data_IF_680835602667
#
_entry.id   IF_680835602667
#
_cell.length_a   1.000
_cell.length_b   1.000
_cell.length_c   1.000
_cell.angle_alpha   90.00
_cell.angle_beta   90.00
_cell.angle_gamma   90.00
#
_symmetry.space_group_name_H-M   'P 1'
#
loop_
_entity.id
_entity.type
_entity.pdbx_description
1 polymer ?
#
# COMPACT_ATOMS: atom_id res chain seq x y z
N UNK A 1 13.95 7.46 57.90
CA UNK A 1 12.34 7.55 57.09
C UNK A 1 11.90 8.34 55.88
N UNK A 2 12.43 7.78 54.33
CA UNK A 2 11.80 8.15 53.42
C UNK A 2 11.05 7.59 53.28
N UNK A 3 9.31 7.84 52.80
CA UNK A 3 8.33 7.03 52.72
C UNK A 3 8.49 7.47 51.48
N UNK A 4 8.45 5.77 51.17
CA UNK A 4 7.97 5.91 49.33
C UNK A 4 7.06 6.27 48.51
N UNK A 5 6.75 7.04 47.70
CA UNK A 5 5.72 7.08 46.54
C UNK A 5 5.70 5.89 45.32
N UNK A 6 4.17 5.20 45.85
CA UNK A 6 3.90 4.30 44.96
C UNK A 6 3.99 4.58 43.34
N UNK A 7 4.32 3.75 42.45
CA UNK A 7 4.48 3.50 40.86
C UNK A 7 2.87 3.45 40.74
N UNK A 8 2.78 4.41 39.41
CA UNK A 8 1.37 4.16 38.82
C UNK A 8 1.76 2.79 37.74
N UNK A 9 1.17 2.50 38.02
CA UNK A 9 0.20 1.15 36.91
C UNK A 9 0.37 1.67 35.58
N UNK A 10 0.73 1.64 34.50
CA UNK A 10 0.75 1.48 33.32
C UNK A 10 -0.45 0.61 32.63
N UNK A 11 -1.76 1.63 32.32
CA UNK A 11 -2.74 0.95 32.19
C UNK A 11 -2.53 0.58 30.38
N UNK A 12 -2.38 -0.93 30.25
CA UNK A 12 -2.33 -0.92 28.96
C UNK A 12 -3.60 -0.58 28.10
N UNK A 13 -2.86 0.23 27.20
CA UNK A 13 -4.42 0.69 26.03
C UNK A 13 -4.71 -0.68 25.40
N UNK A 14 -5.58 -1.47 25.96
CA UNK A 14 -5.83 -2.56 25.14
C UNK A 14 -6.38 -2.08 23.68
N UNK A 15 -6.03 -2.64 22.26
CA UNK A 15 -6.70 -2.20 20.91
C UNK A 15 -7.96 -2.30 21.07
N UNK A 16 -8.79 -1.10 20.51
CA UNK A 16 -10.33 -0.91 20.77
C UNK A 16 -10.86 -2.08 19.30
N UNK A 17 -10.83 -3.14 19.24
CA UNK A 17 -11.57 -3.91 18.60
C UNK A 17 -12.65 -2.97 17.73
N UNK A 18 -12.75 -2.32 16.51
CA UNK A 18 -13.36 -1.55 15.59
C UNK A 18 -14.81 -2.32 15.66
N UNK A 19 -15.77 -2.04 15.57
CA UNK A 19 -17.08 -2.80 15.43
C UNK A 19 -17.02 -2.86 13.95
N UNK A 20 -17.45 -4.56 13.64
CA UNK A 20 -17.28 -4.63 12.22
C UNK A 20 -18.33 -3.86 11.33
N UNK A 21 -19.40 -3.49 11.94
CA UNK A 21 -20.26 -2.34 11.17
C UNK A 21 -19.61 -1.16 10.99
N UNK A 22 -18.52 -0.44 11.85
CA UNK A 22 -18.14 0.75 11.68
C UNK A 22 -17.12 0.47 10.81
N UNK A 23 -16.08 -0.21 10.77
CA UNK A 23 -14.97 -0.75 9.74
C UNK A 23 -15.98 -0.54 8.22
N UNK A 24 -17.05 -1.52 7.90
CA UNK A 24 -17.89 -1.65 6.63
C UNK A 24 -18.42 -0.31 6.66
N UNK A 25 -18.93 0.38 7.26
CA UNK A 25 -19.46 1.67 7.10
C UNK A 25 -18.40 2.66 6.72
N UNK A 26 -17.30 2.59 7.56
CA UNK A 26 -15.84 3.44 6.72
C UNK A 26 -15.43 3.20 5.36
N UNK A 27 -15.49 1.44 4.97
CA UNK A 27 -14.84 1.26 3.72
C UNK A 27 -16.20 1.68 2.90
N UNK A 28 -17.16 1.72 3.39
CA UNK A 28 -18.50 1.98 2.24
C UNK A 28 -18.50 3.30 1.73
N UNK A 29 -18.13 4.39 3.05
CA UNK A 29 -18.26 5.63 2.81
C UNK A 29 -16.75 6.00 1.81
N UNK A 30 -15.71 5.58 2.04
CA UNK A 30 -14.42 5.74 1.66
C UNK A 30 -14.62 5.35 0.15
N UNK A 31 -15.13 4.16 -0.48
CA UNK A 31 -15.83 3.77 -1.96
C UNK A 31 -16.46 4.87 -2.08
N UNK A 32 -17.76 5.54 -1.75
CA UNK A 32 -18.42 6.98 -2.28
C UNK A 32 -17.72 8.04 -2.00
N UNK A 33 -16.76 8.16 -1.53
CA UNK A 33 -15.68 9.61 -1.51
C UNK A 33 -14.66 9.52 -2.45
N UNK A 34 -14.37 8.18 -2.67
CA UNK A 34 -13.23 7.69 -3.67
C UNK A 34 -13.65 7.43 -5.21
N UNK A 35 -14.38 6.61 -5.11
CA UNK A 35 -15.93 6.53 -6.58
C UNK A 35 -16.34 7.27 -6.69
N UNK A 36 -15.59 8.38 -7.76
CA UNK A 36 -16.46 9.55 -8.41
C UNK A 36 -16.79 9.24 -10.12
N UNK A 37 -17.61 8.29 -10.07
CA UNK A 37 -17.91 8.42 -11.41
C UNK A 37 -18.88 9.55 -12.42
N UNK A 38 -18.48 10.63 -12.20
CA UNK A 38 -19.14 11.74 -12.41
C UNK A 38 -18.79 12.09 -14.08
N UNK A 39 -19.79 12.08 -15.06
CA UNK A 39 -19.55 12.42 -16.72
C UNK A 39 -18.33 13.58 -16.52
N UNK A 40 -17.64 13.89 -17.52
CA UNK A 40 -16.80 15.29 -17.14
C UNK A 40 -17.82 16.20 -17.93
N UNK A 41 -18.33 17.56 -16.96
CA UNK A 41 -19.65 17.90 -17.50
C UNK A 41 -19.06 19.68 -16.68
N UNK A 42 -19.37 20.59 -16.84
CA UNK A 42 -19.09 22.11 -16.11
C UNK A 42 -19.53 21.45 -14.73
N UNK A 43 -21.12 21.63 -15.04
CA UNK A 43 -21.69 21.36 -13.80
C UNK A 43 -20.49 20.51 -12.56
N UNK A 44 -20.35 18.98 -12.74
CA UNK A 44 -20.04 18.36 -12.32
C UNK A 44 -19.25 18.58 -11.66
N UNK A 45 -17.78 19.57 -12.55
CA UNK A 45 -16.84 19.69 -11.69
C UNK A 45 -16.93 20.72 -11.12
N UNK A 46 -18.05 22.00 -11.69
CA UNK A 46 -18.20 22.70 -10.54
C UNK A 46 -18.26 22.25 -8.85
N UNK A 47 -19.39 21.53 -9.37
CA UNK A 47 -19.65 20.74 -7.66
C UNK A 47 -19.09 20.08 -7.11
N UNK A 48 -17.86 19.40 -7.75
CA UNK A 48 -16.80 18.73 -7.48
C UNK A 48 -15.76 20.00 -6.79
N UNK A 49 -15.51 20.71 -7.44
CA UNK A 49 -14.64 21.43 -6.68
C UNK A 49 -15.29 22.71 -4.91
N UNK A 50 -16.79 22.48 -5.62
CA UNK A 50 -17.26 23.23 -4.43
C UNK A 50 -17.87 21.94 -3.00
N UNK A 51 -17.70 20.78 -3.45
CA UNK A 51 -17.51 19.82 -2.43
C UNK A 51 -16.12 19.61 -1.31
N UNK A 52 -14.91 20.16 -2.25
CA UNK A 52 -13.73 19.96 -1.76
C UNK A 52 -13.67 21.58 -0.70
N UNK A 53 -14.84 22.35 -0.93
CA UNK A 53 -14.75 24.12 -0.07
C UNK A 53 -13.86 25.16 -1.17
N UNK A 54 -13.29 24.45 -2.56
CA UNK A 54 -13.41 25.79 -3.51
C UNK A 54 -14.10 26.32 -3.80
N UNK A 55 -14.42 27.77 -3.72
CA UNK A 55 -14.84 28.89 -4.03
C UNK A 55 -15.19 28.81 -5.93
N UNK A 56 -16.37 28.72 -6.52
CA UNK A 56 -16.55 28.85 -8.08
C UNK A 56 -17.12 29.34 -8.69
N UNK A 57 -16.48 30.47 -9.59
CA UNK A 57 -17.26 31.48 -10.59
C UNK A 57 -17.24 30.86 -12.16
N UNK A 58 -18.18 31.44 -12.78
CA UNK A 58 -18.19 30.70 -14.22
C UNK A 58 -18.38 32.25 -14.95
N UNK A 59 -17.19 32.41 -16.16
CA UNK A 59 -17.43 33.71 -16.63
C UNK A 59 -17.36 33.08 -18.17
N UNK A 60 -18.18 34.12 -19.10
CA UNK A 60 -18.26 34.12 -20.47
C UNK A 60 -17.33 34.56 -21.31
N UNK A 61 -16.22 33.67 -21.60
CA UNK A 61 -14.75 34.39 -22.45
C UNK A 61 -15.27 35.03 -23.93
N UNK A 62 -15.85 33.97 -24.50
CA UNK A 62 -16.26 34.43 -26.01
C UNK A 62 -17.53 33.33 -26.25
N UNK A 63 -18.06 33.32 -27.50
CA UNK A 63 -19.58 33.15 -27.56
C UNK A 63 -19.34 31.51 -27.65
N UNK A 64 -18.24 30.57 -28.20
CA UNK A 64 -18.13 29.61 -27.94
C UNK A 64 -17.12 28.52 -26.38
N UNK A 65 -16.40 29.70 -25.75
CA UNK A 65 -15.85 29.36 -24.85
C UNK A 65 -16.09 29.76 -23.41
N UNK A 66 -16.49 28.73 -22.26
CA UNK A 66 -16.56 29.36 -20.83
C UNK A 66 -15.39 29.01 -20.09
N UNK A 67 -15.17 30.14 -18.92
CA UNK A 67 -14.15 29.68 -18.33
C UNK A 67 -14.49 29.74 -16.49
N UNK A 68 -14.47 28.05 -16.29
CA UNK A 68 -14.45 28.06 -14.58
C UNK A 68 -13.86 28.39 -14.01
N UNK A 69 -13.45 29.36 -13.17
CA UNK A 69 -12.95 29.83 -11.82
C UNK A 69 -12.71 29.15 -10.87
N UNK A 70 -11.77 28.69 -10.66
CA UNK A 70 -12.11 27.67 -9.00
C UNK A 70 -11.12 28.68 -8.26
N UNK A 71 -11.12 28.62 -6.83
CA UNK A 71 -10.26 29.69 -6.26
C UNK A 71 -10.41 28.96 -4.35
N UNK A 72 -9.15 28.85 -3.96
CA UNK A 72 -8.70 28.76 -2.64
C UNK A 72 -8.33 29.49 -2.03
N UNK A 73 -7.39 29.15 -0.40
CA UNK A 73 -6.74 30.60 -0.01
C UNK A 73 -5.53 30.67 -0.88
N UNK A 74 -4.56 29.81 -1.85
CA UNK A 74 -3.55 29.32 -2.45
C UNK A 74 -3.57 29.37 -3.67
N UNK A 75 -4.54 27.74 -4.49
CA UNK A 75 -4.60 27.55 -5.14
C UNK A 75 -5.84 28.85 -5.80
N UNK A 76 -5.50 29.09 -7.25
CA UNK A 76 -6.38 29.60 -8.17
C UNK A 76 -6.40 28.56 -9.71
N UNK A 77 -7.33 27.93 -10.24
CA UNK A 77 -7.43 27.09 -11.19
C UNK A 77 -8.46 27.61 -12.18
N UNK A 78 -8.13 27.77 -13.39
CA UNK A 78 -8.75 28.34 -14.30
C UNK A 78 -9.06 27.12 -15.67
N UNK A 79 -10.38 26.88 -15.90
CA UNK A 79 -10.96 25.87 -16.57
C UNK A 79 -11.62 26.47 -17.72
N UNK A 80 -10.96 26.08 -19.20
CA UNK A 80 -11.82 26.71 -20.09
C UNK A 80 -12.34 25.84 -20.86
N UNK A 81 -13.74 25.92 -20.81
CA UNK A 81 -14.79 25.05 -21.64
C UNK A 81 -14.85 25.17 -23.27
N UNK A 82 -15.10 24.35 -24.15
CA UNK A 82 -15.70 24.63 -25.64
C UNK A 82 -16.95 24.45 -25.34
N UNK A 83 -18.00 25.57 -25.46
CA UNK A 83 -19.36 25.38 -25.36
C UNK A 83 -20.07 23.77 -26.42
N UNK A 84 -19.43 24.48 -27.47
CA UNK A 84 -20.13 23.37 -28.86
C UNK A 84 -19.51 22.19 -28.93
N UNK A 85 -18.49 21.81 -28.24
CA UNK A 85 -17.91 20.48 -28.46
C UNK A 85 -17.92 19.87 -26.78
N UNK A 86 -18.76 20.66 -26.11
CA UNK A 86 -19.05 20.06 -24.39
C UNK A 86 -17.18 19.56 -23.90
N UNK A 87 -16.45 20.27 -24.30
CA UNK A 87 -15.11 19.55 -23.67
C UNK A 87 -14.34 20.78 -23.26
N UNK A 88 -13.83 20.10 -22.19
CA UNK A 88 -12.01 20.86 -21.65
C UNK A 88 -11.63 21.31 -23.06
N UNK A 89 -11.40 22.52 -22.94
CA UNK A 89 -10.02 23.39 -24.04
C UNK A 89 -8.93 23.77 -23.02
N UNK A 90 -8.20 23.83 -22.20
CA UNK A 90 -7.94 24.68 -21.05
C UNK A 90 -7.45 24.49 -19.76
N UNK A 91 -6.49 24.49 -18.85
CA UNK A 91 -6.43 24.09 -17.56
C UNK A 91 -5.50 24.61 -16.69
N UNK A 92 -5.50 26.09 -16.22
CA UNK A 92 -4.30 26.52 -15.75
C UNK A 92 -4.21 26.76 -14.41
N UNK A 93 -2.95 26.29 -13.07
CA UNK A 93 -3.07 26.35 -12.10
C UNK A 93 -1.83 27.57 -11.66
N UNK A 94 -2.58 28.55 -11.07
CA UNK A 94 -1.91 29.87 -10.56
C UNK A 94 -2.01 29.81 -8.79
N UNK A 95 -0.83 29.90 -8.62
CA UNK A 95 -0.69 29.88 -6.97
C UNK A 95 -0.70 31.55 -6.63
N UNK A 96 -1.33 31.99 -5.49
CA UNK A 96 -1.38 33.20 -4.74
C UNK A 96 -0.04 33.46 -4.12
N UNK A 97 1.01 32.29 -3.57
CA UNK A 97 2.06 32.43 -3.39
C UNK A 97 3.27 32.90 -4.20
N UNK A 98 4.28 33.56 -3.69
CA UNK A 98 5.49 33.42 -4.37
C UNK A 98 6.13 32.62 -5.19
N UNK A 99 5.76 31.42 -5.27
CA UNK A 99 5.98 29.92 -5.72
C UNK A 99 5.69 29.83 -6.93
N UNK A 100 6.05 29.99 -7.93
CA UNK A 100 5.16 30.23 -9.26
C UNK A 100 6.05 28.61 -9.89
N UNK A 101 7.06 28.19 -8.71
CA UNK A 101 8.17 26.37 -9.58
C UNK A 101 7.40 25.52 -9.03
N UNK A 102 5.83 25.40 -8.44
CA UNK A 102 5.33 23.99 -8.48
C UNK A 102 4.83 23.57 -9.68
N UNK A 103 5.38 22.48 -9.52
CA UNK A 103 5.42 21.07 -11.37
C UNK A 103 3.83 21.00 -10.94
N UNK A 104 3.04 20.97 -11.99
CA UNK A 104 2.16 20.52 -11.98
C UNK A 104 1.95 20.16 -13.59
N UNK A 105 3.03 19.67 -13.86
CA UNK A 105 3.08 18.90 -14.95
C UNK A 105 3.90 17.57 -14.89
N UNK A 106 3.76 16.52 -16.04
CA UNK A 106 4.25 14.84 -15.82
C UNK A 106 5.62 15.30 -16.12
N UNK A 107 5.97 14.35 -15.00
CA UNK A 107 7.72 14.00 -15.58
C UNK A 107 7.75 13.03 -16.91
N UNK A 108 8.12 13.86 -17.88
CA UNK A 108 8.43 13.00 -19.23
C UNK A 108 8.11 13.73 -20.08
N UNK A 109 7.06 13.75 -20.69
CA UNK A 109 5.88 13.95 -21.69
C UNK A 109 5.83 15.92 -21.59
N UNK A 110 5.88 16.24 -20.02
CA UNK A 110 5.71 17.84 -19.62
C UNK A 110 4.24 18.34 -20.18
N UNK A 111 3.22 17.00 -20.33
CA UNK A 111 1.61 17.47 -20.40
C UNK A 111 1.17 17.83 -18.83
N UNK A 112 0.00 18.52 -18.63
CA UNK A 112 -0.61 19.63 -17.98
C UNK A 112 -1.16 18.24 -16.99
N UNK A 113 -1.10 17.88 -15.63
CA UNK A 113 -1.50 16.56 -15.19
C UNK A 113 -3.29 17.19 -14.90
N UNK A 114 -3.52 18.62 -14.71
CA UNK A 114 -4.68 19.25 -14.64
C UNK A 114 -6.04 18.88 -15.83
N UNK A 115 -5.18 19.38 -17.03
CA UNK A 115 -5.80 19.31 -18.14
C UNK A 115 -5.94 17.62 -18.32
N UNK A 116 -5.46 16.69 -18.49
CA UNK A 116 -4.65 15.30 -19.36
C UNK A 116 -5.79 14.78 -17.86
N UNK A 117 -6.31 14.91 -17.00
CA UNK A 117 -7.02 14.52 -15.89
C UNK A 117 -8.49 14.60 -16.00
N UNK A 118 -8.96 15.70 -17.07
CA UNK A 118 -10.06 15.98 -17.85
C UNK A 118 -10.22 15.82 -18.92
N UNK A 119 -9.33 15.60 -19.74
CA UNK A 119 -9.71 15.14 -21.41
C UNK A 119 -9.46 13.72 -21.77
N UNK A 120 -8.37 13.21 -20.92
CA UNK A 120 -7.91 11.89 -20.98
C UNK A 120 -8.74 10.63 -20.45
N UNK A 121 -9.47 11.29 -19.24
CA UNK A 121 -10.08 9.68 -18.33
C UNK A 121 -11.51 9.97 -18.63
N UNK A 122 -12.45 9.05 -18.81
CA UNK A 122 -13.48 8.90 -18.72
C UNK A 122 -14.44 9.62 -17.89
N UNK A 123 -14.09 9.64 -16.70
CA UNK A 123 -14.63 10.25 -15.39
C UNK A 123 -14.12 11.44 -14.98
N UNK A 124 -14.64 11.98 -13.79
CA UNK A 124 -13.94 12.56 -12.36
C UNK A 124 -12.94 12.06 -11.53
N UNK A 125 -12.62 10.95 -11.61
CA UNK A 125 -12.16 10.34 -10.26
C UNK A 125 -10.41 10.73 -10.16
N UNK A 126 -9.55 10.84 -11.90
CA UNK A 126 -8.08 11.62 -11.88
C UNK A 126 -8.47 12.26 -11.28
N UNK A 127 -9.34 13.78 -12.01
CA UNK A 127 -9.06 15.04 -11.42
C UNK A 127 -9.25 15.10 -10.19
N UNK A 128 -10.44 14.45 -9.13
CA UNK A 128 -10.54 14.50 -8.08
C UNK A 128 -9.29 13.97 -6.94
N UNK A 129 -8.83 12.88 -7.31
CA UNK A 129 -7.65 12.77 -6.49
C UNK A 129 -6.56 13.84 -6.82
N UNK A 130 -6.48 14.00 -7.97
CA UNK A 130 -5.32 15.57 -7.94
C UNK A 130 -5.29 16.65 -7.32
N UNK A 131 -7.42 17.42 -7.59
CA UNK A 131 -7.90 17.86 -7.03
C UNK A 131 -7.70 17.82 -5.01
N UNK A 132 -7.97 16.94 -4.60
CA UNK A 132 -7.70 16.73 -2.96
C UNK A 132 -6.27 16.99 -2.66
N UNK A 133 -5.40 16.39 -3.34
CA UNK A 133 -3.95 16.79 -3.16
C UNK A 133 -3.54 18.03 -3.17
N UNK A 134 -3.76 19.02 -4.18
CA UNK A 134 -3.72 20.62 -3.93
C UNK A 134 -4.73 20.84 -2.83
N UNK A 135 -5.91 20.65 -2.59
CA UNK A 135 -6.67 21.23 -1.78
C UNK A 135 -6.16 20.41 -0.40
N UNK A 136 -5.12 19.37 -0.36
CA UNK A 136 -4.58 19.05 1.12
C UNK A 136 -3.21 20.09 1.37
N UNK A 137 -2.95 20.43 -0.18
CA UNK A 137 -1.23 21.34 0.12
C UNK A 137 -2.22 22.92 0.35
N UNK A 138 -3.02 23.39 0.34
CA UNK A 138 -3.91 24.33 -0.04
C UNK A 138 -3.97 24.69 1.55
N UNK A 139 -4.80 23.60 2.17
CA UNK A 139 -5.58 23.98 3.58
C UNK A 139 -4.28 23.84 4.69
N UNK A 140 -3.58 23.25 4.97
CA UNK A 140 -2.28 23.00 5.40
C UNK A 140 -0.63 23.29 5.43
N UNK A 141 -0.99 24.79 4.66
CA UNK A 141 -0.10 25.76 4.06
C UNK A 141 0.18 26.72 4.84
N UNK A 142 0.87 27.35 5.77
CA UNK A 142 0.66 28.51 6.24
C UNK A 142 1.58 29.72 5.57
N UNK A 143 0.93 30.70 4.50
CA UNK A 143 1.60 32.03 4.23
C UNK A 143 1.30 33.28 4.81
N UNK A 144 2.55 33.87 4.55
CA UNK A 144 2.60 35.65 5.00
C UNK A 144 1.63 36.36 5.23
N UNK A 145 0.57 36.10 4.46
CA UNK A 145 -0.68 37.02 4.26
C UNK A 145 -1.82 37.47 5.11
N UNK A 146 -1.50 36.48 6.41
CA UNK A 146 -2.31 36.79 7.67
C UNK A 146 -1.27 37.25 8.81
N UNK A 147 -1.48 38.76 8.64
CA UNK A 147 -0.74 39.85 9.54
C UNK A 147 -1.20 39.99 10.48
N UNK A 148 -2.33 38.90 11.34
CA UNK A 148 -2.88 39.94 12.01
C UNK A 148 -2.34 38.80 13.66
N UNK A 149 -1.86 39.68 14.37
CA UNK A 149 -1.44 38.88 15.74
C UNK A 149 -2.04 38.06 16.66
N UNK A 150 -0.76 37.02 16.55
CA UNK A 150 -0.54 36.79 17.97
C UNK A 150 0.59 35.54 18.34
N UNK A 151 0.53 34.98 17.65
CA UNK A 151 1.61 33.31 17.38
C UNK A 151 2.24 33.32 15.93
N UNK A 152 3.42 33.37 16.18
CA UNK A 152 4.62 33.36 15.61
C UNK A 152 4.69 32.06 15.25
N UNK A 153 3.91 30.88 14.87
CA UNK A 153 4.28 29.57 14.63
C UNK A 153 4.88 29.97 13.14
N UNK A 154 5.77 28.73 12.93
CA UNK A 154 6.61 28.62 11.98
C UNK A 154 5.75 28.49 10.57
N UNK A 155 6.48 29.40 9.71
CA UNK A 155 6.44 29.51 8.20
C UNK A 155 6.57 28.09 6.96
N UNK A 156 5.63 27.51 7.27
CA UNK A 156 5.57 26.05 6.85
C UNK A 156 4.79 25.92 5.32
N UNK A 157 5.38 26.08 4.21
CA UNK A 157 4.52 25.91 2.79
C UNK A 157 4.60 24.66 2.30
N UNK A 158 4.10 23.79 2.43
CA UNK A 158 3.61 22.69 1.96
C UNK A 158 4.01 22.75 0.12
N UNK A 159 3.81 23.24 -0.41
CA UNK A 159 3.95 23.53 -1.88
C UNK A 159 5.32 24.30 -1.89
N UNK A 160 5.89 24.85 -1.30
CA UNK A 160 7.64 24.49 -1.47
C UNK A 160 8.10 23.46 -1.13
N UNK A 161 7.81 22.86 0.51
CA UNK A 161 8.27 21.85 0.54
C UNK A 161 8.14 20.69 0.00
N UNK A 162 6.77 20.04 -0.60
CA UNK A 162 7.03 18.87 -1.75
C UNK A 162 7.86 19.34 -3.13
N UNK A 163 8.10 20.77 -3.42
CA UNK A 163 9.08 20.78 -4.57
C UNK A 163 10.31 20.33 -4.37
N UNK A 164 10.59 21.35 -3.15
CA UNK A 164 12.19 20.97 -2.95
C UNK A 164 12.46 19.54 -1.89
N UNK A 165 11.46 18.47 -1.44
CA UNK A 165 11.46 17.09 -0.85
C UNK A 165 12.03 16.54 -2.12
N UNK A 166 11.48 16.66 -3.43
CA UNK A 166 11.53 15.62 -4.59
C UNK A 166 13.67 15.69 -4.81
N UNK A 167 13.61 16.75 -4.89
CA UNK A 167 15.17 17.16 -4.95
C UNK A 167 16.33 16.44 -4.29
N UNK A 168 15.40 16.66 -3.04
CA UNK A 168 16.56 16.22 -1.66
C UNK A 168 16.57 14.13 -1.23
N UNK A 169 15.41 14.12 -2.02
CA UNK A 169 15.20 12.42 -1.91
C UNK A 169 15.92 11.64 -3.33
N UNK A 170 15.98 12.57 -4.67
CA UNK A 170 16.92 12.61 -5.32
C UNK A 170 18.46 12.30 -5.09
N UNK A 171 18.58 13.54 -4.74
CA UNK A 171 20.36 13.18 -3.58
C UNK A 171 20.04 12.19 -2.96
N UNK A 172 19.50 11.50 -2.00
CA UNK A 172 19.33 10.68 -1.00
C UNK A 172 19.51 9.53 -1.58
N UNK A 173 18.89 9.31 -2.18
CA UNK A 173 18.77 7.73 -3.05
C UNK A 173 19.56 7.51 -4.20
N UNK A 174 20.61 8.67 -4.61
CA UNK A 174 21.48 8.51 -5.77
C UNK A 174 22.77 8.07 -5.02
N UNK A 175 23.07 8.55 -3.99
CA UNK A 175 24.27 7.97 -3.45
C UNK A 175 24.36 6.58 -2.52
N UNK A 176 23.33 5.80 -2.99
CA UNK A 176 23.15 4.58 -2.13
C UNK A 176 23.40 3.17 -2.97
N UNK A 177 24.36 2.42 -2.53
CA UNK A 177 24.11 1.19 -3.28
C UNK A 177 23.03 0.72 -4.16
N UNK A 178 21.99 0.99 -3.68
CA UNK A 178 21.01 0.55 -4.99
C UNK A 178 20.61 2.02 -5.75
N UNK A 179 20.80 1.84 -6.69
CA UNK A 179 20.44 3.35 -7.72
C UNK A 179 18.94 3.05 -7.80
N UNK A 180 18.33 4.55 -7.24
CA UNK A 180 16.92 4.21 -7.42
C UNK A 180 17.04 5.75 -8.16
N UNK A 181 16.04 5.66 -9.21
CA UNK A 181 15.73 7.27 -10.20
C UNK A 181 13.83 7.69 -9.31
N UNK A 182 14.30 8.58 -8.99
CA UNK A 182 12.96 9.60 -8.58
C UNK A 182 12.41 10.33 -9.88
N UNK A 183 10.86 10.04 -9.51
CA UNK A 183 10.69 10.90 -10.48
C UNK A 183 9.17 11.67 -10.12
N UNK A 184 8.54 12.94 -10.22
CA UNK A 184 7.54 13.58 -9.58
C UNK A 184 6.59 13.78 -10.78
N UNK A 185 5.56 13.72 -10.70
CA UNK A 185 4.27 13.42 -11.53
C UNK A 185 4.28 12.73 -12.22
N UNK A 186 3.84 11.47 -12.04
CA UNK A 186 3.80 10.27 -13.36
C UNK A 186 2.20 9.81 -13.52
N UNK A 187 1.94 9.39 -14.50
CA UNK A 187 0.84 8.96 -15.26
C UNK A 187 -0.44 9.94 -14.74
N UNK A 188 -0.19 11.16 -14.72
CA UNK A 188 -1.42 12.29 -14.30
C UNK A 188 -1.84 12.19 -13.11
N UNK A 189 -0.82 12.12 -12.47
CA UNK A 189 -1.19 11.79 -10.34
C UNK A 189 -0.11 12.56 -10.25
N UNK A 190 -0.30 13.88 -9.08
CA UNK A 190 0.67 13.99 -8.58
C UNK A 190 0.90 13.22 -6.94
N UNK A 191 2.65 13.40 -7.02
CA UNK A 191 3.18 12.79 -6.14
C UNK A 191 4.65 12.54 -6.44
N UNK A 192 6.11 12.08 -5.85
CA UNK A 192 7.05 11.38 -6.22
C UNK A 192 7.37 9.84 -6.08
N UNK A 193 7.74 9.68 -7.17
CA UNK A 193 7.64 8.49 -7.64
C UNK A 193 9.12 7.58 -8.01
N UNK A 194 9.51 6.68 -7.02
CA UNK A 194 10.41 6.15 -6.83
C UNK A 194 10.57 4.70 -7.78
N UNK A 195 11.82 4.65 -8.68
CA UNK A 195 11.48 3.59 -9.45
C UNK A 195 13.08 2.42 -8.93
N UNK A 196 12.90 1.40 -9.69
CA UNK A 196 14.21 0.42 -9.68
C UNK A 196 13.64 -0.01 -10.95
N UNK A 197 15.25 -0.02 -11.69
CA UNK A 197 15.20 -0.54 -13.19
C UNK A 197 13.91 -0.22 -14.12
N UNK A 198 13.66 0.91 -14.22
CA UNK A 198 11.97 0.84 -14.81
C UNK A 198 10.60 0.63 -13.93
N UNK A 199 10.83 -0.22 -13.24
CA UNK A 199 9.79 -0.43 -12.44
C UNK A 199 9.30 0.37 -11.00
N UNK A 200 8.19 1.42 -11.18
CA UNK A 200 7.71 1.89 -9.44
C UNK A 200 7.66 0.89 -8.33
N UNK A 201 8.50 0.85 -7.61
CA UNK A 201 8.33 0.25 -6.64
C UNK A 201 7.83 0.80 -5.27
N UNK A 202 7.65 2.49 -5.25
CA UNK A 202 7.37 3.05 -4.53
C UNK A 202 6.67 4.66 -4.90
N UNK A 203 5.56 5.18 -4.02
CA UNK A 203 5.21 6.44 -4.49
C UNK A 203 5.55 7.33 -2.72
N UNK A 204 5.86 8.41 -2.76
CA UNK A 204 5.64 9.73 -1.99
C UNK A 204 5.10 10.42 -2.19
N UNK A 205 4.06 10.25 -0.81
CA UNK A 205 3.24 11.30 -0.68
C UNK A 205 2.64 12.13 -0.02
N UNK A 206 2.19 13.09 0.06
CA UNK A 206 1.55 13.84 1.67
C UNK A 206 -0.13 13.98 1.48
N UNK A 207 -0.36 13.12 2.78
CA UNK A 207 -1.69 12.39 2.83
C UNK A 207 -2.05 13.29 4.28
N UNK A 208 -3.48 13.46 4.53
CA UNK A 208 -4.31 13.80 5.99
C UNK A 208 -3.94 12.98 6.97
N UNK A 209 -3.17 13.05 8.23
CA UNK A 209 -3.04 12.54 9.30
C UNK A 209 -4.16 11.83 9.77
N UNK A 210 -4.39 10.56 10.24
CA UNK A 210 -5.49 9.85 11.25
C UNK A 210 -5.20 10.32 12.39
N UNK A 211 -3.79 11.14 12.98
CA UNK A 211 -3.76 11.78 14.05
C UNK A 211 -3.83 12.95 13.55
N UNK A 212 -4.85 14.48 13.70
CA UNK A 212 -5.03 15.53 14.03
C UNK A 212 -3.79 16.57 15.03
N UNK A 213 -3.41 15.87 15.39
CA UNK A 213 -2.05 16.39 16.48
C UNK A 213 -0.87 16.03 15.89
N UNK A 214 -0.79 15.19 15.31
CA UNK A 214 0.70 14.75 14.02
C UNK A 214 1.48 16.30 13.55
N UNK A 215 2.57 16.09 13.83
CA UNK A 215 3.39 17.51 13.69
C UNK A 215 4.14 17.07 11.98
N UNK A 216 4.33 17.57 11.39
CA UNK A 216 4.95 17.38 10.09
C UNK A 216 6.11 19.01 9.65
N UNK A 217 7.19 18.52 10.23
CA UNK A 217 8.75 19.48 10.01
C UNK A 217 9.02 19.43 8.78
N UNK A 218 9.48 20.74 8.24
CA UNK A 218 10.25 21.27 7.08
C UNK A 218 11.79 20.06 6.97
N UNK A 219 11.88 19.06 7.03
CA UNK A 219 13.31 18.50 6.69
C UNK A 219 14.03 18.65 5.31
N UNK A 220 15.24 18.98 5.79
CA UNK A 220 16.25 19.07 4.28
C UNK A 220 17.33 17.95 4.64
N UNK A 221 17.76 17.86 3.66
CA UNK A 221 18.49 16.58 3.13
C UNK A 221 19.63 17.61 2.54
N UNK A 222 20.90 17.35 3.42
CA UNK A 222 22.21 18.46 3.42
C UNK A 222 23.11 17.33 4.04
N UNK A 223 24.45 17.72 3.53
CA UNK A 223 25.95 16.88 3.78
C UNK A 223 24.94 15.35 4.20
N UNK A 224 24.74 14.55 3.69
CA UNK A 224 23.97 13.11 3.84
C UNK A 224 23.12 12.95 5.09
N UNK A 225 22.67 13.94 5.81
CA UNK A 225 22.06 13.79 7.13
C UNK A 225 20.46 14.67 6.82
N UNK A 226 19.66 13.75 7.12
CA UNK A 226 18.02 14.66 7.37
C UNK A 226 18.47 15.87 8.51
N UNK A 227 18.06 17.15 8.45
CA UNK A 227 18.54 18.13 9.15
C UNK A 227 16.64 18.50 9.00
N UNK A 228 16.47 19.41 10.29
CA UNK A 228 15.42 20.26 10.69
C UNK A 228 16.25 21.53 11.11
N UNK A 229 16.35 22.67 10.26
CA UNK A 229 17.12 23.69 10.17
C UNK A 229 15.95 24.36 11.45
N UNK A 230 15.01 24.42 11.37
CA UNK A 230 13.61 25.13 12.28
C UNK A 230 12.67 24.39 12.88
N UNK A 231 12.62 24.07 14.45
CA UNK A 231 11.67 23.57 15.01
C UNK A 231 10.14 24.15 15.17
N UNK A 232 10.12 25.53 14.50
CA UNK A 232 9.06 26.34 14.64
C UNK A 232 8.15 25.73 13.13
N UNK A 233 9.04 25.66 12.23
CA UNK A 233 8.23 25.54 11.07
C UNK A 233 7.36 23.97 10.69
N UNK A 234 6.48 23.96 11.39
CA UNK A 234 5.76 22.33 11.04
C UNK A 234 4.21 22.43 10.79
N UNK A 235 3.42 21.97 9.95
CA UNK A 235 1.94 21.93 10.30
C UNK A 235 1.60 20.65 11.11
N UNK A 236 0.49 20.24 11.41
CA UNK A 236 -0.49 19.48 11.93
C UNK A 236 -1.56 18.69 11.19
N UNK A 237 -1.59 17.99 11.35
CA UNK A 237 -2.62 16.66 10.60
C UNK A 237 -2.45 16.32 9.01
N UNK A 238 -0.64 16.51 8.94
CA UNK A 238 -0.57 15.78 7.64
C UNK A 238 0.72 14.98 7.95
N UNK A 239 0.45 14.20 6.91
CA UNK A 239 1.85 13.36 7.16
C UNK A 239 2.21 12.58 5.63
N UNK A 240 4.09 12.76 5.92
CA UNK A 240 4.69 12.37 4.65
C UNK A 240 4.79 10.45 4.58
N UNK A 241 3.62 9.95 3.74
CA UNK A 241 4.07 8.47 3.64
C UNK A 241 3.97 8.05 2.32
N UNK A 242 5.13 7.13 2.40
CA UNK A 242 5.66 6.22 1.67
C UNK A 242 4.37 5.19 1.30
N UNK A 243 4.38 4.08 -0.15
CA UNK A 243 2.96 3.70 -0.22
C UNK A 243 3.72 2.71 -1.18
N UNK A 244 4.19 1.42 -1.02
CA UNK A 244 4.64 -0.10 -2.14
C UNK A 244 3.98 -0.18 -2.47
N UNK A 245 4.09 -0.01 -4.22
CA UNK A 245 3.08 0.10 -5.49
C UNK A 245 3.47 -1.56 -5.75
N UNK A 246 4.26 -2.43 -5.28
CA UNK A 246 4.05 -3.87 -5.77
C UNK A 246 4.12 -4.95 -4.51
N UNK A 247 3.18 -5.85 -4.72
CA UNK A 247 3.06 -6.78 -3.51
C UNK A 247 4.16 -7.43 -2.43
N UNK A 248 4.91 -7.13 -1.26
CA UNK A 248 5.68 -7.12 -0.51
C UNK A 248 5.32 -7.61 0.64
N UNK A 249 6.24 -8.81 1.34
CA UNK A 249 6.01 -9.08 2.75
C UNK A 249 6.94 -8.63 4.04
N UNK A 250 6.76 -8.03 4.51
CA UNK A 250 7.68 -7.45 5.48
C UNK A 250 7.50 -8.64 7.06
N UNK A 251 8.76 -8.69 7.52
CA UNK A 251 8.45 -9.40 8.93
C UNK A 251 8.11 -8.90 9.74
N UNK A 252 7.25 -8.71 10.95
CA UNK A 252 6.32 -7.80 11.69
C UNK A 252 7.23 -7.42 12.57
N UNK A 253 8.45 -7.91 13.39
CA UNK A 253 9.06 -7.20 13.67
C UNK A 253 10.60 -6.04 13.04
N UNK A 254 10.48 -6.31 11.62
CA UNK A 254 11.49 -5.55 10.86
C UNK A 254 10.84 -3.72 10.84
N UNK A 255 9.48 -3.62 11.16
CA UNK A 255 9.01 -2.24 11.12
C UNK A 255 7.97 -2.04 12.42
N UNK A 256 8.54 -1.05 12.34
CA UNK A 256 7.48 -0.33 13.88
C UNK A 256 6.15 -0.32 13.80
N UNK A 257 5.09 -0.61 14.13
CA UNK A 257 3.68 -0.52 14.29
C UNK A 257 2.98 0.67 14.00
N UNK A 258 3.70 1.83 14.63
CA UNK A 258 3.65 3.46 14.63
C UNK A 258 3.64 4.05 13.18
N UNK A 259 4.57 3.38 12.48
CA UNK A 259 4.89 3.09 10.93
C UNK A 259 4.18 3.22 9.90
N UNK A 260 3.04 2.35 10.64
CA UNK A 260 2.45 1.46 9.26
C UNK A 260 1.28 1.69 9.81
N UNK A 261 1.11 2.40 8.60
CA UNK A 261 -0.63 2.93 8.27
C UNK A 261 -1.80 2.10 7.66
N UNK A 262 -1.51 1.40 7.10
CA UNK A 262 -2.64 0.04 6.36
C UNK A 262 -1.55 -1.09 6.65
N UNK A 263 -1.95 -1.91 7.95
CA UNK A 263 -1.72 -3.26 8.08
C UNK A 263 -2.85 -4.44 7.90
N UNK A 264 -2.95 -5.01 6.98
CA UNK A 264 -3.76 -7.00 6.96
C UNK A 264 -3.21 -7.60 7.85
N UNK A 265 -2.98 -8.11 9.03
CA UNK A 265 -2.49 -8.59 9.73
C UNK A 265 -2.99 -9.75 9.66
N UNK A 266 -4.57 -9.70 8.86
CA UNK A 266 -5.51 -10.85 9.06
C UNK A 266 -5.14 -12.21 8.23
N UNK A 267 -4.10 -11.71 7.58
CA UNK A 267 -3.38 -12.35 6.31
C UNK A 267 -1.82 -12.94 5.91
N UNK A 268 -1.17 -13.40 6.72
CA UNK A 268 0.20 -13.97 6.94
C UNK A 268 0.38 -14.34 6.26
N UNK A 269 2.37 -14.21 5.40
CA UNK A 269 2.73 -15.29 4.40
C UNK A 269 3.32 -16.83 5.25
N UNK A 270 2.60 -17.37 4.61
CA UNK A 270 3.21 -18.63 5.35
C UNK A 270 3.65 -19.73 4.09
N UNK A 271 5.14 -19.82 4.97
CA UNK A 271 6.12 -19.96 3.71
C UNK A 271 6.13 -22.25 4.14
N UNK A 272 5.90 -22.16 2.53
CA UNK A 272 5.53 -23.82 2.56
C UNK A 272 6.26 -24.25 1.31
N UNK A 273 7.04 -25.40 1.61
CA UNK A 273 8.12 -26.05 0.85
C UNK A 273 7.01 -27.43 -0.06
N UNK A 274 6.68 -27.39 -1.30
CA UNK A 274 6.30 -28.23 -2.05
C UNK A 274 7.61 -29.03 -3.22
N UNK A 275 8.56 -28.62 -3.07
CA UNK A 275 9.89 -29.05 -3.71
C UNK A 275 10.49 -29.87 -3.02
N UNK A 276 10.23 -30.96 -3.92
CA UNK A 276 10.98 -32.26 -3.77
C UNK A 276 12.31 -32.54 -3.09
N UNK A 277 13.05 -31.39 -4.02
CA UNK A 277 14.91 -31.83 -3.84
C UNK A 277 14.96 -30.82 -3.01
N UNK A 278 14.58 -29.87 -2.46
CA UNK A 278 14.80 -29.06 -0.92
C UNK A 278 14.23 -29.02 0.25
N UNK A 279 15.17 -29.37 1.24
CA UNK A 279 14.87 -29.30 2.84
C UNK A 279 14.84 -27.83 2.94
N UNK A 280 14.12 -27.42 3.87
CA UNK A 280 13.37 -26.28 4.36
C UNK A 280 13.83 -26.00 5.42
N UNK A 281 14.71 -25.08 5.88
CA UNK A 281 14.87 -25.01 7.56
C UNK A 281 14.38 -23.53 7.65
N UNK A 282 13.10 -22.50 8.19
CA UNK A 282 12.70 -21.80 8.49
C UNK A 282 12.87 -21.04 9.84
N UNK A 283 14.06 -20.49 9.78
CA UNK A 283 14.41 -19.73 10.83
C UNK A 283 13.49 -17.82 11.10
N UNK A 284 12.54 -17.54 10.49
CA UNK A 284 11.78 -16.34 10.97
C UNK A 284 11.58 -16.07 12.45
N UNK A 285 11.91 -14.97 12.64
CA UNK A 285 11.58 -15.20 13.95
C UNK A 285 9.95 -14.34 14.38
N UNK A 286 9.63 -13.71 12.95
CA UNK A 286 8.54 -12.95 13.21
C UNK A 286 7.37 -13.60 12.09
N UNK A 287 6.71 -13.22 11.77
CA UNK A 287 4.97 -13.02 10.76
C UNK A 287 5.46 -12.72 9.79
N UNK A 288 5.53 -12.80 8.33
CA UNK A 288 5.71 -12.06 7.15
C UNK A 288 3.96 -11.43 7.30
N UNK A 289 4.03 -10.32 7.15
CA UNK A 289 2.37 -9.62 7.09
C UNK A 289 2.94 -8.59 5.84
N UNK A 290 1.65 -8.70 5.15
CA UNK A 290 1.68 -7.54 3.38
C UNK A 290 1.93 -6.10 4.59
N UNK A 291 2.55 -5.00 4.28
CA UNK A 291 2.57 -4.00 4.29
C UNK A 291 2.78 -2.90 3.30
N UNK A 292 1.84 -2.04 3.09
CA UNK A 292 1.91 -1.34 1.67
C UNK A 292 1.88 -0.08 1.95
N UNK A 293 1.80 1.08 3.10
CA UNK A 293 1.73 2.52 3.65
C UNK A 293 2.27 2.54 4.64
N UNK A 294 3.49 3.39 4.70
CA UNK A 294 4.62 3.89 5.81
C UNK A 294 4.32 4.91 6.26
N UNK A 295 4.36 5.69 7.60
CA UNK A 295 4.44 6.97 7.79
C UNK A 295 5.92 7.43 7.45
N UNK A 296 6.40 7.72 6.67
CA UNK A 296 7.97 8.40 6.61
C UNK A 296 8.46 9.94 6.95
N UNK A 297 7.22 10.49 7.78
CA UNK A 297 7.40 11.86 8.55
C UNK A 297 8.59 12.16 9.43
N UNK A 298 9.70 13.27 9.27
CA UNK A 298 10.43 13.50 9.91
C UNK A 298 11.43 13.01 10.25
N UNK A 299 11.92 12.08 11.24
CA UNK A 299 13.07 10.96 11.84
C UNK A 299 13.04 9.47 11.17
N UNK A 300 11.97 9.24 10.40
CA UNK A 300 11.41 8.47 9.66
C UNK A 300 11.90 8.84 8.87
N UNK A 301 12.23 9.63 7.43
CA UNK A 301 12.98 9.44 6.25
C UNK A 301 13.94 8.89 6.42
N UNK A 302 15.27 8.97 6.96
CA UNK A 302 16.30 7.59 6.88
C UNK A 302 15.81 6.30 6.89
N UNK A 303 14.45 5.62 7.54
CA UNK A 303 14.18 4.52 6.85
C UNK A 303 13.72 4.22 5.65
N UNK A 304 13.06 5.08 4.91
CA UNK A 304 12.85 5.08 3.32
C UNK A 304 13.58 4.02 2.64
N UNK A 305 15.15 4.28 2.60
CA UNK A 305 16.51 3.32 2.24
C UNK A 305 16.07 1.81 2.49
N UNK A 306 16.50 2.28 3.65
CA UNK A 306 16.01 0.29 4.39
C UNK A 306 14.43 -0.35 3.72
N UNK A 307 13.65 0.58 3.73
CA UNK A 307 12.00 0.28 3.10
C UNK A 307 12.46 -0.54 1.86
N UNK A 308 13.01 0.74 0.86
CA UNK A 308 13.25 0.20 -0.47
C UNK A 308 14.17 -0.42 -0.91
N UNK A 309 14.98 -1.05 0.43
CA UNK A 309 16.11 -1.99 0.08
C UNK A 309 15.13 -3.57 0.62
N UNK A 310 14.46 -3.32 1.23
CA UNK A 310 13.93 -4.28 1.63
C UNK A 310 13.02 -4.97 0.26
N UNK A 311 11.76 -3.69 -0.35
CA UNK A 311 11.10 -4.24 -1.67
C UNK A 311 11.90 -4.77 -2.42
N UNK A 312 13.56 -4.21 -2.93
CA UNK A 312 14.06 -4.50 -3.56
C UNK A 312 14.36 -5.93 -3.59
N UNK A 313 15.29 -6.47 -2.16
CA UNK A 313 15.32 -7.74 -1.49
C UNK A 313 14.37 -8.41 -1.78
N UNK A 314 13.56 -8.26 -1.49
CA UNK A 314 11.99 -9.23 -1.74
C UNK A 314 12.23 -9.60 -3.29
N UNK A 315 11.88 -8.94 -4.18
CA UNK A 315 11.57 -8.79 -5.34
C UNK A 315 13.09 -10.20 -6.35
N UNK A 316 14.09 -9.19 -6.03
CA UNK A 316 15.05 -9.91 -6.51
C UNK A 316 15.43 -11.08 -6.07
N UNK A 317 15.22 -11.41 -4.69
CA UNK A 317 16.05 -12.62 -3.74
C UNK A 317 14.63 -13.42 -3.75
N UNK A 318 13.90 -12.66 -2.63
CA UNK A 318 13.00 -13.61 -1.84
C UNK A 318 11.87 -14.02 -2.63
N UNK A 319 11.20 -13.76 -2.61
CA UNK A 319 10.11 -14.00 -3.61
C UNK A 319 10.51 -14.91 -4.97
N UNK A 320 11.70 -14.82 -5.66
CA UNK A 320 11.94 -16.22 -7.17
C UNK A 320 12.14 -17.31 -5.75
N UNK A 321 12.94 -17.27 -5.05
CA UNK A 321 13.30 -18.52 -4.14
C UNK A 321 11.99 -18.95 -3.86
N UNK A 322 11.02 -18.60 -2.93
CA UNK A 322 9.67 -19.00 -2.71
C UNK A 322 8.87 -19.10 -3.61
N UNK A 323 8.98 -18.61 -5.10
CA UNK A 323 8.01 -19.02 -5.99
C UNK A 323 8.68 -20.65 -6.85
N UNK A 324 10.05 -20.97 -6.45
CA UNK A 324 10.61 -22.02 -7.11
C UNK A 324 9.87 -23.23 -4.80
N UNK A 325 9.74 -22.60 -4.26
CA UNK A 325 9.54 -24.04 -3.50
C UNK A 325 8.13 -24.22 -3.40
N UNK A 326 7.78 -23.58 -4.61
CA UNK A 326 5.97 -23.28 -4.85
C UNK A 326 5.02 -22.90 -3.79
N UNK A 327 5.79 -22.11 -2.55
CA UNK A 327 5.10 -21.92 -1.90
C UNK A 327 3.22 -21.44 -2.17
N UNK A 328 2.06 -21.95 -1.43
CA UNK A 328 0.99 -21.44 -2.03
C UNK A 328 1.12 -19.72 -2.56
N UNK A 329 1.15 -19.49 -3.62
CA UNK A 329 0.53 -17.98 -4.43
C UNK A 329 -0.30 -17.95 -3.61
N UNK A 330 -0.57 -16.63 -2.83
CA UNK A 330 -1.28 -15.53 -2.48
C UNK A 330 -2.55 -15.99 -3.28
N UNK A 331 -3.72 -16.16 -2.32
CA UNK A 331 -4.93 -16.50 -3.55
C UNK A 331 -5.42 -15.17 -4.24
N UNK A 332 -5.26 -15.57 -5.52
CA UNK A 332 -5.95 -14.61 -6.73
C UNK A 332 -6.95 -13.63 -5.60
N UNK A 333 -6.65 -12.40 -5.72
CA UNK A 333 -7.54 -11.61 -5.27
C UNK A 333 -8.95 -12.10 -5.58
N UNK A 334 -9.58 -11.71 -4.52
CA UNK A 334 -11.40 -11.91 -4.45
C UNK A 334 -11.58 -10.81 -5.48
N UNK A 335 -11.42 -11.09 -7.05
CA UNK A 335 -12.28 -10.69 -8.07
C UNK A 335 -13.40 -11.26 -7.77
N UNK A 336 -14.32 -10.54 -7.00
CA UNK A 336 -15.74 -10.47 -6.97
C UNK A 336 -16.73 -11.08 -8.21
N UNK A 337 -16.35 -12.27 -8.60
CA UNK A 337 -16.98 -13.18 -9.37
C UNK A 337 -18.73 -12.10 -9.77
N UNK A 338 -18.56 -11.20 -10.82
CA UNK A 338 -19.85 -10.59 -10.66
C UNK A 338 -21.21 -12.10 -11.23
N UNK A 339 -21.58 -12.43 -10.56
CA UNK A 339 -22.36 -13.76 -11.47
C UNK A 339 -23.37 -12.76 -11.45
N UNK A 340 -22.84 -12.61 -13.15
CA UNK A 340 -24.39 -12.44 -14.13
C UNK A 340 -25.36 -13.48 -14.69
N UNK A 341 -25.80 -13.83 -13.86
CA UNK A 341 -27.05 -14.36 -14.08
C UNK A 341 -28.82 -13.79 -13.96
N UNK A 342 -29.37 -13.08 -15.55
CA UNK A 342 -30.07 -12.88 -15.76
C UNK A 342 -30.84 -14.58 -15.95
N UNK A 343 -31.93 -14.68 -15.20
CA UNK A 343 -33.30 -15.34 -16.20
C UNK A 343 -34.44 -14.55 -14.91
N UNK A 344 -35.48 -14.50 -15.72
CA UNK A 344 -36.54 -14.21 -15.16
C UNK A 344 -37.26 -15.70 -15.01
N UNK A 345 -38.55 -16.25 -14.40
CA UNK A 345 -39.67 -14.99 -14.42
C UNK A 345 -40.42 -15.75 -13.12
N UNK A 346 -41.43 -15.03 -12.98
CA UNK A 346 -43.39 -15.02 -12.57
C UNK A 346 -43.36 -15.92 -11.17
N UNK A 347 -44.18 -15.14 -10.25
CA UNK A 347 -45.26 -15.63 -8.94
C UNK A 347 -45.28 -16.35 -8.54
N UNK A 348 -45.74 -16.13 -7.11
CA UNK A 348 -46.63 -15.84 -6.43
C UNK A 348 -47.17 -15.57 -4.63
N UNK A 349 -47.66 -15.00 -4.32
CA UNK A 349 -48.03 -14.59 -3.45
C UNK A 349 -48.78 -15.60 -2.39
N UNK A 350 -48.30 -16.18 -1.35
CA UNK A 350 -49.20 -16.30 -0.15
C UNK A 350 -48.58 -16.13 1.27
N UNK A 351 -49.28 -15.43 2.10
CA UNK A 351 -49.23 -15.22 3.07
C UNK A 351 -49.12 -16.80 4.20
N UNK A 352 -48.37 -16.86 5.13
CA UNK A 352 -49.07 -16.68 6.53
C UNK A 352 -47.77 -17.30 7.57
N UNK A 353 -47.81 -16.52 8.71
CA UNK A 353 -47.61 -17.22 10.00
C UNK A 353 -47.04 -18.30 10.42
N UNK A 354 -45.72 -17.95 11.70
CA UNK A 354 -45.42 -18.74 12.67
C UNK A 354 -46.42 -19.98 13.32
N UNK A 355 -45.85 -20.80 13.82
CA UNK A 355 -45.72 -21.40 15.29
C UNK A 355 -45.36 -22.23 15.22
N UNK A 356 -44.74 -22.86 16.82
CA UNK A 356 -43.58 -23.14 17.24
C UNK A 356 -43.91 -25.11 17.80
N UNK A 357 -42.87 -25.71 18.00
CA UNK A 357 -42.58 -26.51 19.35
C UNK A 357 -42.91 -28.23 18.80
N UNK A 358 -42.22 -29.30 19.14
CA UNK A 358 -41.65 -30.27 19.85
C UNK A 358 -41.61 -31.75 18.80
N UNK A 359 -40.71 -32.19 19.00
CA UNK A 359 -40.05 -33.64 19.57
C UNK A 359 -41.08 -34.55 19.08
N UNK A 360 -40.06 -35.95 18.28
CA UNK A 360 -40.40 -37.09 18.81
C UNK A 360 -39.31 -37.84 18.07
N UNK A 361 -38.14 -38.68 18.80
CA UNK A 361 -37.17 -39.72 18.65
C UNK A 361 -38.11 -40.75 17.79
N UNK A 362 -37.49 -41.43 16.62
CA UNK A 362 -37.36 -42.69 16.69
C UNK A 362 -35.91 -43.35 16.03
N UNK A 363 -35.54 -44.46 16.54
CA UNK A 363 -34.44 -45.44 16.35
C UNK A 363 -35.28 -46.51 15.36
N UNK A 364 -34.96 -47.03 14.10
CA UNK A 364 -34.78 -48.23 13.92
C UNK A 364 -33.70 -48.60 12.84
N UNK A 365 -32.77 -49.14 12.75
CA UNK A 365 -32.31 -49.43 11.77
C UNK A 365 -30.76 -50.43 12.01
N UNK A 366 -30.51 -51.12 13.18
CA UNK A 366 -29.23 -52.22 13.39
C UNK A 366 -29.56 -53.30 12.43
N UNK A 367 -28.43 -53.58 11.70
CA UNK A 367 -27.70 -54.74 11.48
C UNK A 367 -26.10 -54.89 11.08
N UNK A 368 -25.34 -56.22 11.29
CA UNK A 368 -24.08 -55.44 12.14
C UNK A 368 -22.74 -55.87 11.55
N UNK A 369 -21.76 -56.08 12.20
CA UNK A 369 -20.35 -56.32 12.27
C UNK A 369 -20.03 -56.65 11.04
N UNK A 370 -18.45 -56.06 10.91
CA UNK A 370 -16.98 -56.95 11.10
C UNK A 370 -16.31 -55.58 12.02
N UNK A 371 -16.14 -56.16 13.45
CA UNK A 371 -14.67 -55.81 14.20
C UNK A 371 -13.84 -57.38 13.45
N UNK A 372 -12.29 -57.04 13.28
CA UNK A 372 -11.58 -57.51 13.60
C UNK A 372 -9.86 -57.22 12.65
N UNK A 373 -9.63 -56.15 13.72
CA UNK A 373 -8.03 -56.00 13.61
C UNK A 373 -7.65 -55.03 14.82
N UNK A 374 -8.16 -56.02 15.94
CA UNK A 374 -7.32 -55.03 17.26
C UNK A 374 -6.55 -56.00 18.40
N UNK A 375 -5.17 -56.87 17.39
CA UNK A 375 -4.66 -57.28 17.90
C UNK A 375 -3.17 -57.22 17.02
N UNK A 376 -2.13 -56.98 17.62
CA UNK A 376 -0.96 -56.10 17.12
C UNK A 376 -1.14 -54.66 17.46
N UNK A 377 -0.83 -54.56 18.66
CA UNK A 377 -0.56 -52.82 19.39
C UNK A 377 0.89 -53.27 20.00
N UNK A 378 2.00 -53.98 20.20
CA UNK A 378 2.73 -54.27 20.94
C UNK A 378 4.01 -54.39 20.11
N UNK A 379 4.53 -53.65 19.08
CA UNK A 379 6.02 -53.48 18.98
C UNK A 379 5.87 -52.24 17.92
N UNK A 380 5.27 -51.30 18.09
CA UNK A 380 6.10 -49.93 17.87
C UNK A 380 6.37 -49.42 16.58
N UNK A 381 5.17 -50.69 14.88
CA UNK A 381 5.37 -49.95 13.96
C UNK A 381 4.03 -48.98 13.68
N UNK A 382 4.25 -47.96 12.99
CA UNK A 382 3.74 -47.02 12.50
C UNK A 382 2.82 -48.00 11.65
N UNK A 383 1.14 -47.46 11.49
CA UNK A 383 0.70 -48.46 10.77
C UNK A 383 0.60 -46.81 9.66
N UNK A 384 1.08 -46.61 8.06
CA UNK A 384 0.59 -46.10 7.15
C UNK A 384 -0.67 -46.20 6.98
N UNK A 385 -1.59 -45.65 6.69
CA UNK A 385 -2.95 -45.47 5.57
C UNK A 385 -2.72 -46.07 4.06
N UNK A 386 -3.43 -46.74 3.50
CA UNK A 386 -3.46 -46.97 2.10
C UNK A 386 -3.58 -45.87 1.64
N UNK A 387 -3.96 -44.63 1.66
CA UNK A 387 -3.67 -43.36 1.14
C UNK A 387 -2.26 -43.01 0.91
N UNK A 388 -1.84 -42.81 2.29
CA UNK A 388 0.05 -42.41 2.34
C UNK A 388 0.44 -43.39 1.30
N UNK A 389 0.25 -44.90 1.15
CA UNK A 389 0.99 -45.25 0.40
C UNK A 389 1.23 -45.23 -1.31
N UNK A 390 -0.42 -44.90 -1.33
CA UNK A 390 -0.74 -44.37 -2.73
C UNK A 390 -0.15 -42.98 -3.66
N UNK A 391 0.25 -42.22 -2.20
CA UNK A 391 0.33 -41.03 -2.89
C UNK A 391 1.87 -40.66 -2.52
N UNK A 392 2.76 -41.92 -1.91
CA UNK A 392 4.30 -41.83 -2.30
C UNK A 392 4.86 -41.66 -3.79
N UNK A 393 5.49 -40.74 -4.48
CA UNK A 393 5.86 -40.76 -5.44
C UNK A 393 7.05 -42.27 -5.48
N UNK A 394 6.45 -43.08 -6.98
CA UNK A 394 7.52 -44.02 -7.63
C UNK A 394 8.36 -43.68 -7.77
N UNK A 395 9.31 -44.16 -7.12
CA UNK A 395 10.88 -43.58 -7.37
C UNK A 395 11.30 -44.31 -8.65
N UNK A 396 11.71 -43.81 -9.81
CA UNK A 396 12.79 -44.20 -10.83
C UNK A 396 14.30 -44.27 -10.55
N UNK A 397 15.00 -45.52 -10.26
CA UNK A 397 16.25 -45.98 -9.56
C UNK A 397 17.18 -45.10 -10.00
N UNK A 398 17.06 -44.62 -11.41
CA UNK A 398 17.93 -44.44 -12.52
C UNK A 398 18.40 -42.99 -12.95
N UNK A 399 18.31 -41.75 -12.01
CA UNK A 399 19.21 -40.79 -11.78
C UNK A 399 19.58 -39.97 -10.44
N UNK A 400 20.84 -40.44 -10.18
CA UNK A 400 21.60 -40.14 -9.47
C UNK A 400 21.30 -38.47 -8.59
N UNK A 401 21.62 -37.82 -10.28
CA UNK A 401 20.85 -36.77 -9.76
C UNK A 401 19.88 -35.68 -9.60
N UNK A 402 18.91 -36.63 -9.33
CA UNK A 402 17.40 -36.24 -8.86
C UNK A 402 17.08 -36.94 -7.43
N UNK A 403 18.15 -37.50 -6.85
CA UNK A 403 17.92 -37.93 -5.32
C UNK A 403 19.09 -36.80 -4.49
N UNK A 404 19.42 -36.26 -5.23
CA UNK A 404 20.21 -35.12 -4.05
C UNK A 404 19.26 -33.82 -3.42
N UNK A 405 19.08 -34.10 -2.14
CA UNK A 405 18.38 -33.50 -1.50
C UNK A 405 19.37 -32.11 -1.24
N UNK A 406 19.22 -30.56 -1.19
CA UNK A 406 19.95 -29.35 -0.62
C UNK A 406 18.68 -28.87 0.76
N UNK A 407 19.62 -28.81 1.59
CA UNK A 407 19.58 -27.69 2.56
C UNK A 407 19.31 -26.10 2.13
N UNK A 408 18.04 -25.68 2.30
CA UNK A 408 17.82 -24.08 2.08
C UNK A 408 17.16 -23.73 3.80
N UNK A 409 18.39 -23.06 4.02
CA UNK A 409 17.67 -22.44 5.18
C UNK A 409 17.45 -20.26 5.00
N UNK A 410 16.38 -20.33 5.44
CA UNK A 410 15.70 -19.11 5.40
C UNK A 410 15.88 -17.76 6.32
N UNK A 411 16.08 -16.59 6.63
CA UNK A 411 16.28 -15.99 8.07
C UNK A 411 15.38 -14.60 7.14
N UNK A 412 15.23 -13.40 8.44
CA UNK A 412 14.78 -12.19 8.06
C UNK A 412 16.40 -11.82 7.07
N UNK A 413 17.37 -11.98 7.98
CA UNK A 413 18.89 -11.43 7.09
C UNK A 413 18.77 -12.00 6.50
N UNK A 414 18.79 -13.54 5.98
CA UNK A 414 19.58 -13.90 4.95
C UNK A 414 18.99 -15.16 4.65
N UNK A 415 19.73 -15.56 2.98
CA UNK A 415 19.28 -16.97 2.83
C UNK A 415 20.80 -18.05 2.31
N UNK A 416 20.43 -18.85 2.87
CA UNK A 416 21.75 -19.74 3.03
C UNK A 416 21.38 -21.02 2.36
N UNK A 417 21.88 -21.58 0.98
CA UNK A 417 21.69 -22.58 0.01
C UNK A 417 22.62 -23.78 -0.07
N UNK A 418 22.73 -24.85 0.52
CA UNK A 418 24.45 -25.49 0.33
C UNK A 418 24.84 -25.97 -0.95
N UNK A 419 26.20 -25.76 -1.03
CA UNK A 419 26.91 -25.84 -2.04
C UNK A 419 26.61 -24.58 -2.96
N UNK A 420 25.81 -23.64 -3.05
CA UNK A 420 25.94 -22.50 -3.54
C UNK A 420 26.58 -21.07 -2.65
N UNK A 421 25.60 -20.74 -1.23
CA UNK A 421 26.28 -20.15 -0.60
C UNK A 421 25.53 -19.40 0.49
N UNK A 422 25.80 -18.08 0.68
CA UNK A 422 25.08 -17.65 1.13
C UNK A 422 24.34 -15.98 0.70
N UNK A 423 23.14 -15.32 0.63
CA UNK A 423 22.98 -14.40 0.50
C UNK A 423 22.10 -13.40 1.53
N UNK A 424 22.90 -12.52 1.84
CA UNK A 424 22.15 -11.43 2.87
C UNK A 424 21.90 -9.88 2.64
N UNK A 425 20.72 -9.82 3.26
CA UNK A 425 20.19 -8.63 3.23
C UNK A 425 21.06 -7.43 3.34
N UNK A 426 21.58 -7.11 4.56
CA UNK A 426 22.69 -6.88 4.74
C UNK A 426 24.38 -6.40 3.83
N UNK A 427 24.18 -7.54 2.98
CA UNK A 427 25.58 -7.58 2.03
C UNK A 427 25.70 -7.08 0.59
N UNK A 428 26.13 -6.77 0.14
CA UNK A 428 26.57 -6.20 -1.62
C UNK A 428 25.58 -7.04 -2.64
N UNK A 429 24.42 -5.91 -3.08
CA UNK A 429 23.35 -5.72 -4.01
C UNK A 429 24.01 -6.82 -5.27
N UNK A 430 25.44 -6.96 -5.59
CA UNK A 430 25.73 -7.36 -6.85
C UNK A 430 25.83 -8.82 -6.53
N UNK A 431 25.86 -9.51 -5.04
CA UNK A 431 25.84 -10.49 -4.38
C UNK A 431 24.00 -11.75 -4.93
N UNK A 432 22.85 -10.32 -4.65
CA UNK A 432 21.91 -11.24 -5.06
C UNK A 432 22.14 -11.70 -6.41
N UNK A 433 21.86 -11.18 -7.29
CA UNK A 433 22.12 -11.42 -8.91
C UNK A 433 23.02 -12.37 -9.36
N UNK A 434 24.16 -12.70 -8.27
CA UNK A 434 24.83 -14.32 -8.61
C UNK A 434 24.27 -15.47 -7.95
N UNK A 435 23.51 -15.32 -7.02
CA UNK A 435 22.95 -16.15 -6.19
C UNK A 435 21.50 -16.50 -6.47
N UNK A 436 20.99 -15.70 -7.14
CA UNK A 436 19.48 -15.93 -7.87
C UNK A 436 19.91 -16.58 -9.15
N UNK A 437 20.94 -16.40 -9.69
CA UNK A 437 21.27 -16.91 -10.97
C UNK A 437 21.92 -18.49 -10.92
N UNK A 438 23.19 -19.11 -9.60
CA UNK A 438 22.84 -19.83 -9.40
C UNK A 438 21.57 -21.11 -8.94
N UNK A 439 20.76 -20.18 -7.75
CA UNK A 439 19.65 -20.65 -7.87
C UNK A 439 18.80 -21.17 -8.97
N UNK A 440 18.67 -20.18 -9.42
CA UNK A 440 17.33 -20.65 -11.09
C UNK A 440 18.11 -21.54 -11.78
N UNK A 441 19.43 -21.61 -11.75
CA UNK A 441 20.29 -22.86 -12.73
C UNK A 441 20.12 -24.20 -12.13
N UNK A 442 19.58 -24.26 -10.78
CA UNK A 442 19.79 -25.95 -10.62
C UNK A 442 18.14 -26.38 -10.50
N UNK A 443 17.63 -25.08 -10.15
CA UNK A 443 15.65 -25.67 -9.72
C UNK A 443 14.59 -24.69 -10.19
N UNK A 444 15.18 -24.17 -11.28
CA UNK A 444 14.03 -23.23 -12.19
C UNK A 444 14.47 -23.71 -13.68
#
# INVERSE_FOLDING_TARGET
MKVGLPSELSIGKQPRMSDSYVETLGQMIDLFQNYKPGLITLDNVTRLCQTLGLESFIDILDNDISRLSTASKIIVIDIDYQKSKRKVKDVKLVLASNFDNFNYYNDGDKSNILFNSLDVFPDLHAFYHNLKFLTLLDNYSQIEADSDGSNKNGKFDLFKYFTELFSFLSTYLQDRPLKFNVKANVDNQFGIFIYHEQVCVAKVVLEQSTDPEHRLYEYAFQNDEWINENLQNFTSGVALTLEIVPEVYFPQELVASELLIELDADRPFAIQNHHQRIQLFNDFTSELIPARKFNISNDNLDLLYEILKWVNWWHQVFFPVLSTLKCPQTHPSVESKRRSSSTSTSNSTLRRASFARRRRSSAKGRRPSINESKILKDEGMQQFTLNEIMNQPVLDENDEDLQKVYDLVINEDYLYLQEVGSCGFHGDPAQWGVFKSEFSSRFM
#
